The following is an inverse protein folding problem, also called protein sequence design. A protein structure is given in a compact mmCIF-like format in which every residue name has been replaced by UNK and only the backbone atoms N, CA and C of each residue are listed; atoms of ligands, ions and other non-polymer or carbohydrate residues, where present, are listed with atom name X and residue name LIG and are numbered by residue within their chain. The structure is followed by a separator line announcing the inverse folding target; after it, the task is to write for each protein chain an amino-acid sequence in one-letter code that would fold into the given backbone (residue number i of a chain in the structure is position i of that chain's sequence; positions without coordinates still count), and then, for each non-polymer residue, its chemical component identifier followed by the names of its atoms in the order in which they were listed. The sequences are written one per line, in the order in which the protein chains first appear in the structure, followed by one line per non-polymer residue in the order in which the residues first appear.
data_IF_246530080049
#
_entry.id   IF_246530080049
#
_cell.length_a   1.000
_cell.length_b   1.000
_cell.length_c   1.000
_cell.angle_alpha   90.00
_cell.angle_beta   90.00
_cell.angle_gamma   90.00
#
_symmetry.space_group_name_H-M   'P 1'
#
loop_
_entity.id
_entity.type
_entity.pdbx_description
1 polymer ?
#
# COMPACT_ATOMS: atom_id res chain seq x y z
N UNK A 1 -15.97 3.05 2.14
CA UNK A 1 -15.77 2.49 3.17
C UNK A 1 -16.70 1.09 3.01
N UNK A 2 -16.75 -0.12 3.24
CA UNK A 2 -17.55 -1.32 3.96
C UNK A 2 -17.00 -1.59 5.01
N UNK A 3 -17.97 -2.35 5.56
CA UNK A 3 -17.37 -3.03 6.96
C UNK A 3 -18.37 -4.32 6.97
N UNK A 4 -18.16 -5.28 6.75
CA UNK A 4 -18.42 -6.80 7.32
C UNK A 4 -18.15 -7.34 8.75
N UNK A 5 -19.04 -7.54 9.51
CA UNK A 5 -19.24 -8.32 10.82
C UNK A 5 -19.90 -9.41 10.46
N UNK A 6 -18.83 -10.75 10.60
CA UNK A 6 -19.28 -12.35 10.06
C UNK A 6 -19.56 -12.24 8.73
N UNK A 7 -20.65 -12.19 8.25
CA UNK A 7 -21.10 -12.77 7.17
C UNK A 7 -22.08 -11.42 6.72
N UNK A 8 -22.80 -10.20 7.66
CA UNK A 8 -23.34 -9.38 6.93
C UNK A 8 -22.42 -7.94 6.79
N UNK A 9 -22.89 -7.34 5.74
CA UNK A 9 -22.71 -6.27 5.39
C UNK A 9 -22.95 -5.17 6.45
N UNK A 10 -22.11 -4.78 7.40
CA UNK A 10 -23.27 -3.86 8.27
C UNK A 10 -23.19 -2.32 7.47
N UNK A 11 -22.15 -1.65 6.78
CA UNK A 11 -22.05 -0.18 6.54
C UNK A 11 -21.21 -0.77 4.66
N UNK A 12 -22.04 -0.30 3.78
CA UNK A 12 -21.87 -0.18 2.51
C UNK A 12 -22.07 1.45 2.12
N UNK A 13 -20.88 2.34 2.35
CA UNK A 13 -20.39 3.31 1.18
C UNK A 13 -19.03 3.61 0.54
N UNK A 14 -18.73 2.36 -0.23
CA UNK A 14 -17.48 2.48 -0.67
C UNK A 14 -17.75 3.11 -1.77
N UNK A 15 -18.64 3.83 -2.82
CA UNK A 15 -18.31 4.67 -4.04
C UNK A 15 -19.10 6.28 -3.27
N UNK A 16 -18.64 6.20 -1.84
CA UNK A 16 -19.74 7.44 -1.45
C UNK A 16 -18.23 8.60 -1.14
N UNK A 17 -18.18 9.46 -2.23
CA UNK A 17 -16.85 10.50 -1.72
C UNK A 17 -17.75 11.71 -0.45
N UNK A 18 -16.71 11.79 0.15
CA UNK A 18 -16.89 12.82 1.26
C UNK A 18 -16.60 13.98 0.96
N UNK A 19 -17.68 14.97 0.58
CA UNK A 19 -17.57 16.30 -0.05
C UNK A 19 -16.77 17.52 1.13
N UNK A 20 -16.82 16.84 2.41
CA UNK A 20 -16.61 17.77 2.94
C UNK A 20 -15.15 18.29 3.58
N UNK A 21 -14.91 19.59 3.57
CA UNK A 21 -13.89 20.35 3.72
C UNK A 21 -13.34 20.03 5.54
N UNK A 22 -14.20 19.46 6.22
CA UNK A 22 -13.86 19.33 7.60
C UNK A 22 -13.01 18.28 8.02
N UNK A 23 -13.15 17.43 6.85
CA UNK A 23 -12.05 16.07 6.90
C UNK A 23 -12.36 14.57 7.67
N UNK A 24 -13.34 14.35 8.15
CA UNK A 24 -13.44 12.63 8.10
C UNK A 24 -14.76 12.66 7.96
N UNK A 25 -15.74 11.44 7.80
CA UNK A 25 -16.54 10.99 7.44
C UNK A 25 -16.94 9.61 8.80
N UNK A 26 -17.79 9.77 9.83
CA UNK A 26 -18.52 8.61 10.65
C UNK A 26 -19.70 8.02 10.31
N UNK A 27 -19.25 6.71 9.96
CA UNK A 27 -20.44 5.69 9.51
C UNK A 27 -20.66 4.95 11.20
N UNK A 28 -22.02 4.12 10.69
CA UNK A 28 -22.71 3.77 12.37
C UNK A 28 -23.25 2.46 11.92
N UNK A 29 -23.19 1.52 12.58
CA UNK A 29 -24.50 0.21 12.47
C UNK A 29 -24.66 -0.76 13.13
N UNK A 30 -25.19 -1.08 13.81
CA UNK A 30 -25.59 -2.19 14.63
C UNK A 30 -25.58 -3.99 13.90
N UNK A 31 -24.72 -4.60 14.42
CA UNK A 31 -25.06 -6.35 14.22
C UNK A 31 -26.14 -6.47 14.09
N UNK A 32 -27.02 -7.56 13.49
CA UNK A 32 -28.48 -8.08 13.12
C UNK A 32 -28.43 -8.95 14.08
N UNK A 33 -27.55 -9.70 14.91
CA UNK A 33 -27.60 -10.48 16.20
C UNK A 33 -26.39 -9.93 17.08
N UNK A 34 -26.69 -10.25 18.21
CA UNK A 34 -25.68 -9.99 19.58
C UNK A 34 -24.70 -10.86 19.12
N UNK A 35 -23.61 -10.26 19.61
CA UNK A 35 -22.00 -11.06 19.01
C UNK A 35 -22.08 -11.95 21.06
N UNK A 36 -21.49 -13.20 20.87
CA UNK A 36 -21.12 -13.74 21.78
C UNK A 36 -19.87 -13.49 22.14
N UNK A 37 -19.57 -12.90 24.00
CA UNK A 37 -18.44 -12.97 24.75
C UNK A 37 -17.59 -14.68 24.66
N UNK A 38 -16.15 -13.97 24.38
CA UNK A 38 -14.87 -15.12 23.89
C UNK A 38 -15.51 -16.06 22.18
N UNK A 39 -16.65 -15.41 21.57
CA UNK A 39 -16.67 -15.98 20.40
C UNK A 39 -15.71 -14.95 19.53
N UNK A 40 -14.51 -15.71 18.58
CA UNK A 40 -13.64 -14.50 17.34
C UNK A 40 -15.06 -14.97 16.38
N UNK A 41 -15.29 -13.34 15.70
CA UNK A 41 -16.28 -13.24 15.19
C UNK A 41 -15.74 -12.09 13.84
N UNK A 42 -15.79 -12.90 12.57
CA UNK A 42 -14.59 -12.55 11.30
C UNK A 42 -15.13 -11.27 11.04
N UNK A 43 -14.43 -10.04 11.12
CA UNK A 43 -14.64 -8.70 10.93
C UNK A 43 -14.03 -8.57 9.51
N UNK A 44 -14.62 -7.94 8.42
CA UNK A 44 -13.57 -7.41 7.10
C UNK A 44 -13.99 -5.91 6.68
N UNK A 45 -13.20 -5.12 6.49
CA UNK A 45 -13.06 -3.74 6.21
C UNK A 45 -12.48 -3.33 5.02
N UNK A 46 -13.05 -2.98 3.83
CA UNK A 46 -12.53 -2.08 2.63
C UNK A 46 -12.96 -0.67 2.65
N UNK A 47 -11.38 -0.25 2.26
CA UNK A 47 -11.44 1.34 2.46
C UNK A 47 -10.61 1.81 1.40
N UNK A 48 -10.93 3.02 0.78
CA UNK A 48 -9.94 3.32 -0.37
C UNK A 48 -10.42 4.98 0.17
N UNK A 49 -8.98 5.46 -0.36
CA UNK A 49 -8.52 7.30 -0.23
C UNK A 49 -8.04 7.45 -1.56
N UNK A 50 -8.58 8.96 -1.97
CA UNK A 50 -8.49 9.35 -3.52
C UNK A 50 -7.30 10.17 -3.67
N UNK A 51 -7.86 11.15 -2.44
CA UNK A 51 -7.11 12.47 -2.39
C UNK A 51 -6.96 13.32 -1.02
N UNK A 52 -5.53 12.90 -0.35
CA UNK A 52 -5.39 13.65 1.13
C UNK A 52 -4.84 12.32 1.97
N UNK A 53 -4.25 12.72 3.26
CA UNK A 53 -4.34 11.59 4.31
C UNK A 53 -5.05 10.71 4.84
N UNK A 54 -4.99 9.59 4.31
CA UNK A 54 -5.38 8.42 4.68
C UNK A 54 -6.18 8.44 6.08
N UNK A 55 -6.83 7.91 7.09
CA UNK A 55 -7.33 7.73 8.19
C UNK A 55 -8.36 7.23 8.27
N UNK A 56 -8.74 6.01 9.13
CA UNK A 56 -9.99 4.77 9.43
C UNK A 56 -9.60 4.48 11.22
N UNK A 57 -10.44 4.73 11.96
CA UNK A 57 -10.72 4.57 13.24
C UNK A 57 -12.00 3.69 13.32
N UNK A 58 -11.84 2.34 14.18
CA UNK A 58 -12.85 1.57 14.47
C UNK A 58 -13.10 2.00 16.06
N UNK A 59 -14.35 2.25 16.21
CA UNK A 59 -14.74 2.21 17.33
C UNK A 59 -16.45 1.06 17.62
N UNK A 60 -16.49 0.44 18.84
CA UNK A 60 -17.49 -0.15 19.28
C UNK A 60 -18.30 0.26 20.17
N UNK A 61 -19.42 0.22 20.62
CA UNK A 61 -20.28 0.29 22.29
C UNK A 61 -21.26 -1.31 22.07
N UNK A 62 -21.75 -1.81 23.47
CA UNK A 62 -22.75 -2.44 23.78
C UNK A 62 -23.23 -1.78 24.76
N UNK A 63 -24.26 -2.78 25.14
CA UNK A 63 -25.28 -2.43 26.67
C UNK A 63 -23.80 -2.52 28.09
N UNK A 64 -22.82 -3.27 28.60
CA UNK A 64 -22.20 -3.55 29.06
C UNK A 64 -20.20 -3.11 28.27
N UNK A 65 -20.09 -2.58 27.23
CA UNK A 65 -19.24 -1.33 26.84
C UNK A 65 -19.51 0.09 26.36
N UNK A 66 -18.62 0.28 26.98
CA UNK A 66 -18.42 2.30 26.63
C UNK A 66 -18.16 2.44 25.14
N UNK A 67 -18.97 3.36 24.78
CA UNK A 67 -18.46 3.80 23.10
C UNK A 67 -16.71 3.96 23.36
N UNK A 68 -16.42 2.99 22.59
CA UNK A 68 -14.31 3.35 22.55
C UNK A 68 -13.83 2.76 21.14
N UNK A 69 -12.69 3.07 21.32
CA UNK A 69 -11.32 2.71 19.62
C UNK A 69 -11.73 0.95 20.24
N UNK A 70 -11.53 0.89 19.32
CA UNK A 70 -10.84 -0.87 19.16
C UNK A 70 -9.85 -0.78 19.38
N UNK A 71 -9.63 -1.58 20.66
CA UNK A 71 -7.98 -1.70 20.76
C UNK A 71 -7.40 -3.15 20.15
N UNK A 72 -5.95 -2.86 19.70
CA UNK A 72 -5.38 -3.68 18.88
C UNK A 72 -5.20 -5.60 20.00
N UNK A 73 -5.78 -5.42 21.30
CA UNK A 73 -6.21 -6.60 21.90
C UNK A 73 -7.01 -7.20 21.56
N UNK A 74 -8.47 -6.95 20.91
CA UNK A 74 -9.06 -7.33 20.68
C UNK A 74 -9.58 -7.81 18.96
N UNK A 75 -8.64 -7.20 18.09
CA UNK A 75 -8.07 -7.87 16.82
C UNK A 75 -7.23 -9.10 16.48
N UNK A 76 -7.46 -9.56 15.76
CA UNK A 76 -7.10 -10.87 15.57
C UNK A 76 -6.55 -11.08 14.11
N UNK A 77 -5.61 -11.34 13.98
CA UNK A 77 -5.12 -11.53 12.03
C UNK A 77 -5.66 -12.68 11.72
N UNK A 78 -5.68 -13.69 12.39
CA UNK A 78 -6.08 -14.84 12.10
C UNK A 78 -7.60 -15.56 13.46
N UNK A 79 -8.03 -16.50 12.78
CA UNK A 79 -8.74 -16.79 13.43
C UNK A 79 -8.77 -18.45 13.65
N UNK A 80 -7.41 -18.81 14.14
CA UNK A 80 -7.09 -20.33 14.21
C UNK A 80 -6.18 -20.16 15.71
N UNK A 81 -6.39 -20.97 16.77
CA UNK A 81 -5.44 -21.18 18.00
C UNK A 81 -4.00 -21.27 17.53
N UNK A 82 -2.77 -21.10 18.26
CA UNK A 82 -1.35 -21.23 17.81
C UNK A 82 -1.26 -22.09 17.57
N UNK A 83 -0.37 -22.73 16.19
CA UNK A 83 0.55 -23.81 15.67
C UNK A 83 -0.33 -24.77 14.43
N UNK A 84 0.78 -24.37 13.50
CA UNK A 84 0.90 -25.11 12.39
C UNK A 84 -0.18 -25.21 11.00
N UNK A 85 -0.71 -24.10 10.52
CA UNK A 85 -1.98 -24.01 9.47
C UNK A 85 -1.40 -24.55 8.09
N UNK A 86 -2.35 -25.54 7.67
CA UNK A 86 -1.56 -25.92 6.30
C UNK A 86 -2.12 -25.14 5.19
N UNK A 87 -2.27 -24.09 4.98
CA UNK A 87 -2.58 -22.62 3.71
C UNK A 87 -1.63 -21.68 4.16
N UNK A 88 -0.96 -21.72 3.02
CA UNK A 88 -0.34 -20.57 2.71
C UNK A 88 -0.89 -19.39 2.25
N UNK A 89 -1.20 -18.30 2.89
CA UNK A 89 -1.33 -16.98 3.03
C UNK A 89 -0.40 -16.41 1.68
N UNK A 90 -0.90 -16.30 0.73
CA UNK A 90 0.02 -15.34 -0.45
C UNK A 90 -0.69 -14.56 -0.50
N UNK A 91 0.12 -13.24 -0.41
CA UNK A 91 -0.38 -11.70 -0.04
C UNK A 91 -0.55 -11.51 -1.46
N UNK A 92 -1.22 -10.60 -2.59
CA UNK A 92 -1.11 -10.27 -3.40
C UNK A 92 -0.03 -8.91 -3.49
N UNK A 93 0.93 -8.85 -4.16
CA UNK A 93 2.16 -7.28 -4.07
C UNK A 93 1.14 -6.62 -5.14
N UNK A 94 1.15 -5.57 -4.44
CA UNK A 94 0.85 -4.15 -5.22
C UNK A 94 2.10 -3.77 -5.50
N UNK A 95 2.04 -2.46 -7.05
CA UNK A 95 2.51 -2.09 -7.48
C UNK A 95 3.76 -1.23 -5.96
N UNK A 96 5.10 -1.23 -6.26
CA UNK A 96 5.99 -0.15 -5.29
C UNK A 96 5.59 1.09 -5.74
N UNK A 97 6.02 2.02 -4.56
CA UNK A 97 6.23 3.40 -4.60
C UNK A 97 7.03 3.62 -5.98
N UNK A 98 7.36 5.12 -5.98
CA UNK A 98 8.60 5.74 -6.77
C UNK A 98 9.70 5.31 -6.10
N UNK A 99 10.47 5.63 -7.10
CA UNK A 99 12.21 5.21 -6.02
C UNK A 99 12.61 6.50 -5.85
N UNK A 100 12.95 6.53 -4.94
CA UNK A 100 13.80 7.70 -3.62
C UNK A 100 14.85 8.32 -4.44
N UNK A 101 15.41 9.84 -3.87
CA UNK A 101 16.24 10.29 -4.33
C UNK A 101 17.41 10.13 -5.41
N UNK A 102 16.93 10.48 -5.98
CA UNK A 102 16.68 10.10 -7.72
C UNK A 102 17.87 11.30 -7.95
N UNK A 103 19.08 11.06 -8.47
CA UNK A 103 20.25 11.93 -8.85
C UNK A 103 21.14 11.80 -9.77
N UNK A 104 21.04 13.27 -10.65
CA UNK A 104 21.57 12.83 -11.82
C UNK A 104 23.33 14.09 -11.70
N UNK A 105 24.37 13.22 -11.79
CA UNK A 105 25.53 14.13 -12.06
C UNK A 105 26.45 13.64 -12.69
N UNK A 106 27.64 14.94 -13.79
CA UNK A 106 28.47 14.43 -14.26
C UNK A 106 29.73 13.57 -13.81
N UNK A 107 30.03 12.80 -14.64
CA UNK A 107 30.97 11.46 -13.85
C UNK A 107 31.75 11.63 -15.05
N UNK A 108 32.00 11.76 -16.43
CA UNK A 108 33.13 12.53 -16.96
C UNK A 108 32.48 12.96 -17.78
N UNK A 109 33.47 13.60 -19.14
CA UNK A 109 33.45 14.15 -20.11
C UNK A 109 32.02 13.52 -21.29
N UNK A 110 32.29 11.94 -21.39
CA UNK A 110 31.07 11.42 -21.75
C UNK A 110 30.35 10.43 -20.87
N UNK A 111 30.25 10.76 -20.06
CA UNK A 111 29.67 9.96 -19.01
C UNK A 111 28.13 10.87 -17.88
N UNK A 112 27.86 10.31 -17.77
CA UNK A 112 26.71 10.66 -16.26
C UNK A 112 26.47 9.42 -15.43
N UNK A 113 26.81 10.26 -14.16
CA UNK A 113 26.07 8.76 -13.29
C UNK A 113 24.78 9.00 -12.92
N UNK A 114 23.76 8.61 -12.80
CA UNK A 114 22.30 8.08 -12.06
C UNK A 114 22.59 7.16 -11.17
N UNK A 115 21.87 7.86 -9.86
CA UNK A 115 21.94 7.34 -8.34
C UNK A 115 20.26 7.27 -7.67
N UNK A 116 19.97 6.77 -7.03
CA UNK A 116 18.44 6.45 -6.76
C UNK A 116 18.59 5.83 -5.47
N UNK A 117 18.03 5.54 -4.58
CA UNK A 117 16.91 4.89 -3.47
C UNK A 117 15.57 4.08 -3.68
N UNK A 118 15.92 2.77 -3.28
CA UNK A 118 14.28 1.88 -2.81
C UNK A 118 13.77 2.99 -2.51
N UNK A 119 11.76 2.77 -3.02
CA UNK A 119 10.90 3.18 -2.34
C UNK A 119 10.46 3.25 -1.39
N UNK A 120 9.92 4.12 -0.36
CA UNK A 120 9.55 3.79 1.19
C UNK A 120 8.54 2.07 1.21
N UNK A 121 7.94 2.14 0.39
CA UNK A 121 7.05 1.04 0.38
C UNK A 121 7.17 0.01 -0.75
N UNK A 122 7.08 -0.99 -1.12
CA UNK A 122 7.78 -2.03 -1.56
C UNK A 122 6.47 -2.81 -2.43
N UNK A 123 4.91 -2.30 -1.94
CA UNK A 123 4.20 -2.89 -1.90
C UNK A 123 3.88 -4.58 -1.61
N UNK A 124 4.82 -4.54 -0.91
CA UNK A 124 4.70 -6.05 -0.03
C UNK A 124 5.27 -7.55 -0.81
N UNK A 125 6.32 -6.94 -2.09
CA UNK A 125 7.07 -7.91 -2.56
C UNK A 125 8.43 -6.94 -3.35
N UNK A 126 9.26 -7.68 -3.28
CA UNK A 126 10.98 -7.32 -3.12
C UNK A 126 10.89 -6.78 -5.04
N UNK A 127 11.23 -5.37 -4.74
CA UNK A 127 11.83 -4.73 -5.68
C UNK A 127 12.83 -5.69 -6.73
N UNK A 128 12.58 -6.03 -7.86
CA UNK A 128 13.34 -6.85 -8.71
C UNK A 128 13.75 -5.72 -10.35
N UNK A 129 13.47 -4.57 -10.16
CA UNK A 129 13.27 -4.05 -11.50
C UNK A 129 13.59 -2.52 -11.53
N UNK A 130 14.12 -2.00 -11.73
CA UNK A 130 13.89 -0.49 -12.10
C UNK A 130 13.71 0.04 -13.80
N UNK A 131 13.19 0.96 -14.43
CA UNK A 131 13.15 1.50 -15.45
C UNK A 131 13.88 2.81 -15.77
N UNK A 132 15.02 2.76 -16.26
CA UNK A 132 15.74 4.34 -16.57
C UNK A 132 15.63 4.16 -18.05
N UNK A 133 14.93 5.78 -17.94
CA UNK A 133 14.76 6.65 -19.46
C UNK A 133 15.83 7.27 -19.71
N UNK A 134 16.20 7.50 -20.94
CA UNK A 134 17.50 8.58 -20.97
C UNK A 134 17.31 8.86 -22.65
N UNK A 135 18.16 10.01 -23.65
CA UNK A 135 17.60 10.77 -24.43
C UNK A 135 18.94 11.37 -24.76
N UNK A 136 19.08 11.12 -26.32
CA UNK A 136 20.75 11.76 -26.91
C UNK A 136 19.97 13.60 -26.94
N UNK A 137 20.39 14.85 -27.09
CA UNK A 137 20.13 15.75 -27.15
C UNK A 137 20.51 15.74 -28.89
N UNK A 138 20.60 15.13 -29.72
CA UNK A 138 20.97 15.47 -31.09
C UNK A 138 19.37 15.46 -31.24
N UNK A 139 19.24 17.10 -32.65
CA UNK A 139 18.55 17.29 -33.45
C UNK A 139 17.51 16.50 -33.66
N UNK A 140 16.42 16.41 -33.31
CA UNK A 140 14.96 15.44 -34.01
C UNK A 140 15.66 14.08 -32.88
N UNK A 141 16.00 13.83 -32.05
CA UNK A 141 16.09 12.56 -31.43
C UNK A 141 15.18 12.97 -29.99
N UNK A 142 14.19 14.10 -29.99
CA UNK A 142 13.44 13.88 -29.15
C UNK A 142 12.29 13.38 -29.27
N UNK A 143 12.26 12.33 -28.27
CA UNK A 143 10.57 11.18 -28.19
C UNK A 143 11.33 9.91 -28.82
N UNK A 144 12.43 9.88 -29.29
CA UNK A 144 12.78 8.25 -29.24
C UNK A 144 13.54 7.64 -27.78
N UNK A 145 12.92 7.04 -27.33
CA UNK A 145 12.72 6.68 -26.04
C UNK A 145 13.76 5.50 -25.84
N UNK A 146 14.84 5.91 -25.36
CA UNK A 146 15.78 4.53 -24.91
C UNK A 146 15.33 4.10 -23.50
N UNK A 147 15.02 2.71 -23.58
CA UNK A 147 14.16 2.32 -22.47
C UNK A 147 15.36 0.97 -22.24
N UNK A 148 15.95 1.49 -21.33
CA UNK A 148 17.09 0.39 -20.26
C UNK A 148 16.22 -0.02 -19.23
N UNK A 149 16.07 -1.04 -19.04
CA UNK A 149 15.46 -1.89 -17.95
C UNK A 149 17.40 -2.89 -17.33
N UNK A 150 17.20 -2.22 -15.76
CA UNK A 150 17.98 -2.69 -14.70
C UNK A 150 17.67 -3.96 -13.91
N UNK A 151 17.44 -5.05 -14.31
CA UNK A 151 16.68 -6.18 -13.84
C UNK A 151 17.81 -7.13 -12.98
N UNK A 152 17.51 -7.51 -12.25
CA UNK A 152 18.31 -8.25 -10.68
C UNK A 152 18.03 -9.44 -10.40
N UNK A 153 18.69 -10.33 -9.54
CA UNK A 153 17.99 -10.99 -8.95
C UNK A 153 17.51 -11.84 -7.67
N UNK A 154 17.57 -10.70 -6.88
CA UNK A 154 17.35 -10.53 -5.68
C UNK A 154 16.56 -8.86 -5.39
N UNK A 155 16.59 -9.34 -4.25
CA UNK A 155 16.24 -7.77 -3.62
C UNK A 155 16.83 -6.30 -3.86
N UNK A 156 16.21 -5.59 -4.78
CA UNK A 156 17.52 -3.84 -5.13
C UNK A 156 17.00 -2.99 -4.26
N UNK A 157 17.86 -2.34 -3.36
CA UNK A 157 17.88 -1.44 -2.04
C UNK A 157 18.17 0.00 -3.00
N UNK A 158 18.02 -0.18 -4.51
CA UNK A 158 18.48 1.08 -4.72
C UNK A 158 19.44 0.64 -5.76
N UNK A 159 20.26 1.91 -6.40
CA UNK A 159 21.53 1.52 -7.43
C UNK A 159 22.11 2.92 -7.97
N UNK A 160 23.28 2.54 -8.64
CA UNK A 160 23.53 3.54 -9.69
C UNK A 160 23.90 2.71 -11.28
N UNK A 161 23.85 3.94 -11.84
CA UNK A 161 23.51 3.67 -13.19
C UNK A 161 25.09 4.52 -14.33
N UNK A 162 25.38 4.18 -15.07
CA UNK A 162 26.50 4.73 -15.61
C UNK A 162 25.94 5.15 -17.14
N UNK A 163 26.03 6.41 -17.33
CA UNK A 163 25.29 6.78 -18.86
C UNK A 163 26.04 7.31 -19.89
N UNK A 164 27.00 6.45 -20.22
CA UNK A 164 27.83 6.93 -21.52
C UNK A 164 27.56 6.15 -22.59
N UNK A 165 28.30 7.11 -23.68
CA UNK A 165 28.48 6.82 -24.83
C UNK A 165 30.08 6.00 -25.03
N UNK A 166 29.82 4.26 -25.56
CA UNK A 166 30.95 3.95 -25.75
C UNK A 166 31.99 4.30 -26.88
#
# INVERSE_FOLDING_TARGET
IRLWIGLDCLIDQYETNVEDPSGYATYSAATKEPLVAGRLTPIKIEYMENRGVALLRLFWESLSQSYDLIDSNHLYHSAEHIKDSPFVVSPIPIEPEEPLSCNLTIHDWDALLLTWRDPTDDGGEDVTKYLVEWWNNEEGAYGTTELQMLRFKTTINGGSFLIGVG
#
